data_IF_435555535884
#
_entry.id   IF_435555535884
#
_cell.length_a   1.000
_cell.length_b   1.000
_cell.length_c   1.000
_cell.angle_alpha   90.00
_cell.angle_beta   90.00
_cell.angle_gamma   90.00
#
_symmetry.space_group_name_H-M   'P 1'
#
loop_
_entity.id
_entity.type
_entity.pdbx_description
1 polymer ?
#
# COMPACT_ATOMS: atom_id res chain seq x y z
N UNK A 1 -16.95 -44.36 -63.89
CA UNK A 1 -17.30 -43.37 -63.03
C UNK A 1 -16.17 -42.44 -62.79
N UNK A 2 -15.83 -41.31 -64.15
CA UNK A 2 -15.94 -40.05 -63.78
C UNK A 2 -15.72 -39.06 -62.53
N UNK A 3 -14.34 -38.65 -62.83
CA UNK A 3 -13.87 -37.15 -62.40
C UNK A 3 -14.33 -37.14 -60.48
N UNK A 4 -13.34 -36.37 -60.41
CA UNK A 4 -12.85 -35.30 -60.03
C UNK A 4 -11.97 -34.91 -59.09
N UNK A 5 -10.90 -34.28 -59.74
CA UNK A 5 -9.94 -33.14 -59.12
C UNK A 5 -10.63 -32.01 -58.43
N UNK A 6 -10.11 -31.61 -57.12
CA UNK A 6 -10.11 -30.18 -56.26
C UNK A 6 -9.13 -30.29 -56.36
N UNK A 7 -8.49 -28.37 -56.48
CA UNK A 7 -7.79 -27.95 -56.79
C UNK A 7 -8.44 -26.89 -56.31
N UNK A 8 -7.83 -25.77 -55.32
CA UNK A 8 -8.35 -24.40 -54.86
C UNK A 8 -7.27 -24.14 -53.64
N UNK A 9 -6.51 -23.29 -54.13
CA UNK A 9 -6.31 -22.16 -54.50
C UNK A 9 -6.70 -21.13 -54.07
N UNK A 10 -6.45 -19.99 -53.34
CA UNK A 10 -6.14 -18.51 -52.55
C UNK A 10 -6.81 -18.23 -51.93
N UNK A 11 -6.40 -17.72 -50.83
CA UNK A 11 -6.70 -15.93 -49.89
C UNK A 11 -5.10 -15.60 -49.41
N UNK A 12 -4.56 -14.92 -50.31
CA UNK A 12 -3.55 -13.92 -49.96
C UNK A 12 -4.31 -12.49 -48.52
N UNK A 13 -3.98 -12.73 -47.65
CA UNK A 13 -4.19 -11.36 -46.86
C UNK A 13 -2.54 -10.98 -45.66
N UNK A 14 -1.80 -10.08 -46.73
CA UNK A 14 -1.02 -9.65 -46.01
C UNK A 14 -2.44 -8.29 -45.10
N UNK A 15 -1.36 -7.61 -44.04
CA UNK A 15 -1.67 -6.77 -43.44
C UNK A 15 -1.96 -6.37 -41.87
N UNK A 16 -1.29 -5.18 -41.00
CA UNK A 16 -0.42 -4.75 -41.25
C UNK A 16 -0.05 -4.32 -39.82
N UNK A 17 1.37 -3.77 -39.25
CA UNK A 17 2.07 -3.48 -38.00
C UNK A 17 1.18 -2.76 -37.54
N UNK A 18 0.78 -2.91 -36.15
CA UNK A 18 0.07 -2.03 -34.71
C UNK A 18 1.54 -1.94 -33.73
N UNK A 19 2.40 -1.06 -33.86
CA UNK A 19 2.65 -0.17 -33.70
C UNK A 19 2.60 0.26 -31.86
N UNK A 20 2.78 -0.63 -30.96
CA UNK A 20 2.03 -0.30 -29.97
C UNK A 20 3.37 0.16 -29.63
N UNK A 21 2.71 2.03 -29.28
CA UNK A 21 4.12 2.90 -28.61
C UNK A 21 3.49 3.02 -27.30
N UNK A 22 3.95 2.63 -25.85
CA UNK A 22 3.27 2.63 -24.59
C UNK A 22 3.44 4.50 -24.41
N UNK A 23 2.84 4.84 -24.75
CA UNK A 23 2.89 6.26 -23.83
C UNK A 23 3.19 6.52 -22.83
N UNK A 24 4.40 7.40 -22.41
CA UNK A 24 5.10 8.34 -20.74
C UNK A 24 4.05 7.81 -19.93
N UNK A 25 4.57 7.21 -18.98
CA UNK A 25 4.09 8.45 -17.31
C UNK A 25 5.12 6.98 -16.49
N UNK A 26 6.49 6.88 -16.36
CA UNK A 26 6.92 6.75 -14.98
C UNK A 26 7.49 8.24 -14.24
N UNK A 27 6.18 8.19 -13.73
CA UNK A 27 6.14 8.92 -12.14
C UNK A 27 6.60 7.75 -11.44
N UNK A 28 7.75 7.38 -11.22
CA UNK A 28 8.37 6.81 -10.47
C UNK A 28 7.29 7.54 -8.79
N UNK A 29 6.41 7.28 -8.24
CA UNK A 29 5.88 7.19 -7.23
C UNK A 29 6.79 5.67 -6.54
N UNK A 30 7.67 6.32 -5.83
CA UNK A 30 8.33 5.04 -4.44
C UNK A 30 6.87 4.54 -4.17
N UNK A 31 6.93 3.43 -4.92
CA UNK A 31 5.73 2.27 -4.66
C UNK A 31 6.67 1.33 -3.56
N UNK A 32 6.31 1.45 -2.24
CA UNK A 32 7.59 0.64 -1.15
C UNK A 32 6.44 -0.76 -1.47
N UNK A 33 6.87 -1.76 -2.36
CA UNK A 33 6.17 -2.92 -2.28
C UNK A 33 6.21 -3.51 -0.99
N UNK A 34 5.46 -4.14 -0.45
CA UNK A 34 5.43 -4.36 0.94
C UNK A 34 6.59 -5.45 0.73
N UNK A 35 7.65 -5.52 1.83
CA UNK A 35 8.79 -6.17 2.18
C UNK A 35 8.77 -5.98 3.82
N UNK A 36 8.54 -7.26 4.64
CA UNK A 36 8.43 -7.18 5.85
C UNK A 36 8.61 -6.02 6.76
N UNK A 37 7.68 -5.76 7.91
CA UNK A 37 7.28 -4.43 9.01
C UNK A 37 8.79 -4.58 9.16
N UNK A 38 9.49 -2.97 8.43
CA UNK A 38 10.84 -2.82 9.02
C UNK A 38 10.52 -2.02 10.34
N UNK A 39 11.02 -2.02 11.15
CA UNK A 39 10.90 -1.31 12.75
C UNK A 39 10.35 -2.15 13.94
N UNK A 40 10.54 -1.28 15.14
CA UNK A 40 9.62 -1.83 15.84
C UNK A 40 8.67 -1.63 16.13
N UNK A 41 6.97 -2.22 17.03
CA UNK A 41 5.96 -2.26 16.95
C UNK A 41 5.80 -1.31 17.82
N UNK A 42 5.06 -0.15 17.57
CA UNK A 42 4.74 0.86 18.72
C UNK A 42 3.34 0.71 19.45
N UNK A 43 2.73 -0.10 18.87
CA UNK A 43 1.07 -0.33 18.75
C UNK A 43 -0.13 0.56 18.09
N UNK A 44 -1.06 1.09 18.67
CA UNK A 44 -2.21 1.38 17.52
C UNK A 44 -2.91 2.36 18.04
N UNK A 45 -3.82 2.71 16.95
CA UNK A 45 -4.91 3.73 16.66
C UNK A 45 -5.72 3.50 16.48
N UNK A 46 -7.35 3.46 17.08
CA UNK A 46 -8.18 2.98 16.20
C UNK A 46 -9.43 4.56 16.19
N UNK A 47 -9.92 4.76 15.12
CA UNK A 47 -10.83 5.77 14.39
C UNK A 47 -12.23 5.08 15.11
N UNK A 48 -12.73 3.96 15.16
CA UNK A 48 -13.77 3.80 14.99
C UNK A 48 -14.06 2.32 13.83
N UNK A 49 -13.88 2.90 12.96
CA UNK A 49 -13.51 2.16 11.68
C UNK A 49 -12.48 1.67 11.77
N UNK A 50 -11.39 1.85 11.72
CA UNK A 50 -9.98 1.46 10.96
C UNK A 50 -9.54 1.16 12.64
N UNK A 51 -8.62 -0.15 12.73
CA UNK A 51 -7.21 0.13 13.65
C UNK A 51 -6.11 -0.03 12.97
N UNK A 52 -5.06 0.85 13.26
CA UNK A 52 -4.18 1.43 12.51
C UNK A 52 -2.58 0.64 13.63
N UNK A 53 -2.04 0.22 13.03
CA UNK A 53 -0.93 -0.49 13.50
C UNK A 53 0.08 0.37 13.16
N UNK A 54 1.46 0.95 14.13
CA UNK A 54 2.36 1.42 13.86
C UNK A 54 4.04 0.73 14.24
N UNK A 55 4.65 1.01 13.12
CA UNK A 55 5.86 0.68 13.60
C UNK A 55 7.04 1.93 12.90
N UNK A 56 8.17 2.06 14.15
CA UNK A 56 9.14 3.01 13.32
C UNK A 56 10.68 2.44 13.67
N UNK A 57 11.77 3.50 13.47
CA UNK A 57 12.78 2.89 13.71
C UNK A 57 13.69 3.92 14.49
N UNK A 58 13.29 2.99 15.60
CA UNK A 58 13.70 3.67 17.21
C UNK A 58 15.31 3.61 17.44
N UNK A 59 15.99 3.42 16.22
CA UNK A 59 17.70 4.24 16.01
C UNK A 59 17.88 5.10 15.25
N UNK A 60 16.82 5.78 15.13
CA UNK A 60 16.96 7.49 14.14
C UNK A 60 16.40 7.99 15.71
N UNK A 61 17.14 9.60 15.47
CA UNK A 61 16.98 10.71 16.22
C UNK A 61 15.46 10.89 16.19
N UNK A 62 14.94 11.15 17.26
CA UNK A 62 13.53 11.99 17.38
C UNK A 62 13.32 13.45 16.87
N UNK A 63 12.31 13.49 15.74
CA UNK A 63 11.19 12.52 15.64
C UNK A 63 11.48 11.07 14.92
N UNK A 64 11.04 10.30 15.31
CA UNK A 64 11.47 8.85 14.66
C UNK A 64 10.59 8.58 13.01
N UNK A 65 11.42 8.09 12.44
CA UNK A 65 10.21 8.11 10.94
C UNK A 65 9.23 6.73 11.53
N UNK A 66 7.80 7.02 11.11
CA UNK A 66 7.42 5.80 10.88
C UNK A 66 7.87 5.10 9.71
N UNK A 67 7.76 3.55 10.13
CA UNK A 67 8.48 2.40 8.73
C UNK A 67 7.69 2.02 8.07
N UNK A 68 6.82 1.49 8.80
CA UNK A 68 5.56 0.59 8.21
C UNK A 68 4.16 0.93 9.33
N UNK A 69 2.59 1.09 8.47
CA UNK A 69 1.68 0.77 8.77
C UNK A 69 0.81 -0.45 8.72
N UNK A 70 0.23 -0.86 9.20
CA UNK A 70 -1.06 -1.95 9.13
C UNK A 70 -2.06 -1.77 9.16
N UNK A 71 -3.37 -1.71 8.72
CA UNK A 71 -4.39 -1.10 8.38
C UNK A 71 -5.24 -2.61 8.29
N UNK A 72 -6.02 -2.26 9.47
CA UNK A 72 -7.53 -3.17 9.77
C UNK A 72 -8.67 -2.67 9.99
N UNK A 73 -9.53 -3.93 9.39
CA UNK A 73 -11.17 -3.26 9.33
C UNK A 73 -11.76 -3.81 10.74
N UNK A 74 -11.51 -2.32 11.58
CA UNK A 74 -12.36 -2.75 13.25
C UNK A 74 -13.39 -3.82 13.62
N UNK A 75 -14.19 -3.69 12.72
CA UNK A 75 -15.69 -4.82 12.92
C UNK A 75 -15.05 -6.29 12.09
N UNK A 76 -14.03 -6.58 11.42
CA UNK A 76 -14.01 -7.72 10.68
C UNK A 76 -12.48 -8.08 10.88
N UNK A 77 -11.25 -7.44 11.64
CA UNK A 77 -10.09 -8.05 11.58
C UNK A 77 -9.45 -7.97 10.09
N UNK A 78 -10.10 -7.78 9.53
CA UNK A 78 -9.47 -7.61 7.51
C UNK A 78 -8.83 -7.04 7.79
N UNK A 79 -7.30 -7.46 7.04
CA UNK A 79 -6.06 -6.30 6.72
C UNK A 79 -6.42 -5.89 5.43
N UNK A 80 -6.26 -4.50 5.31
CA UNK A 80 -6.36 -3.78 3.85
C UNK A 80 -5.26 -3.20 3.74
N UNK A 81 -4.92 -2.79 2.38
CA UNK A 81 -4.12 -3.32 1.21
C UNK A 81 -3.86 -1.65 1.27
N UNK A 82 -2.59 -1.40 2.49
CA UNK A 82 -1.78 0.00 2.38
C UNK A 82 -1.28 0.37 0.73
N UNK A 83 -2.02 1.61 0.57
CA UNK A 83 -0.86 2.34 -0.73
C UNK A 83 0.38 3.21 -0.60
N UNK A 84 -0.12 4.13 0.21
CA UNK A 84 1.01 4.72 1.13
C UNK A 84 0.71 5.22 2.81
N UNK A 85 1.98 5.41 2.96
CA UNK A 85 1.90 6.29 4.08
C UNK A 85 2.87 7.26 4.35
N UNK A 86 2.81 8.24 5.37
CA UNK A 86 3.73 9.41 5.73
C UNK A 86 3.39 9.85 7.27
N UNK A 87 4.77 10.12 8.04
CA UNK A 87 4.62 10.30 10.07
C UNK A 87 6.03 10.28 10.43
N UNK A 88 6.00 10.79 11.61
CA UNK A 88 6.73 10.73 12.67
C UNK A 88 6.19 10.44 13.58
N UNK A 89 6.84 9.89 14.56
CA UNK A 89 6.51 9.38 16.09
C UNK A 89 7.38 9.84 16.91
N UNK A 90 7.12 10.54 17.87
CA UNK A 90 7.81 10.91 19.55
C UNK A 90 7.52 10.41 20.54
N UNK A 91 8.66 10.01 21.40
CA UNK A 91 8.42 9.33 22.82
C UNK A 91 7.51 10.20 23.32
N UNK A 92 6.52 9.31 24.12
CA UNK A 92 5.77 9.57 24.95
C UNK A 92 6.12 9.62 26.03
N UNK A 93 4.87 9.67 27.45
CA UNK A 93 5.06 9.05 28.63
C UNK A 93 4.57 7.68 29.05
N UNK A 94 5.13 6.82 29.78
CA UNK A 94 5.42 5.64 30.00
C UNK A 94 5.88 4.58 28.73
N UNK A 95 6.52 4.44 28.31
CA UNK A 95 6.50 3.41 26.58
C UNK A 95 6.10 3.92 25.42
N UNK A 96 5.30 4.67 25.46
CA UNK A 96 4.04 5.38 24.51
C UNK A 96 5.00 5.93 23.48
N UNK A 97 4.19 6.11 22.41
CA UNK A 97 4.53 7.10 21.50
C UNK A 97 3.21 7.87 21.05
N UNK A 98 3.31 8.85 20.45
CA UNK A 98 2.62 9.63 20.02
C UNK A 98 2.76 10.12 18.67
N UNK A 99 2.05 10.48 17.43
CA UNK A 99 2.12 10.92 16.31
C UNK A 99 2.69 12.78 16.31
N UNK A 100 3.50 12.63 16.27
CA UNK A 100 4.52 14.11 15.49
C UNK A 100 3.72 14.84 14.56
N UNK A 101 2.57 15.70 14.83
CA UNK A 101 1.77 16.62 14.03
C UNK A 101 0.75 15.48 13.44
N UNK A 102 1.12 15.10 12.50
CA UNK A 102 -0.22 14.05 11.29
C UNK A 102 0.63 13.16 11.03
N UNK A 103 0.13 12.29 11.01
CA UNK A 103 0.65 11.13 9.94
C UNK A 103 -0.75 10.52 8.99
N UNK A 104 -0.17 10.83 7.38
CA UNK A 104 -1.12 10.20 6.75
C UNK A 104 -0.89 8.88 5.94
N UNK A 105 -2.30 8.13 6.05
CA UNK A 105 -2.49 7.05 5.37
C UNK A 105 -3.04 6.74 4.41
N UNK A 106 -3.04 5.71 3.17
CA UNK A 106 -3.84 5.68 1.76
C UNK A 106 -4.13 4.14 1.69
N UNK A 107 -5.11 3.91 1.82
CA UNK A 107 -5.29 2.59 1.72
C UNK A 107 -6.39 2.26 1.07
N UNK A 108 -6.88 0.61 0.28
CA UNK A 108 -8.06 0.56 -0.12
C UNK A 108 -8.89 -0.05 0.84
N UNK A 109 -10.20 -0.12 0.83
CA UNK A 109 -11.33 -1.13 1.73
C UNK A 109 -12.48 -1.20 0.07
N UNK A 110 -12.37 -2.56 -0.56
CA UNK A 110 -12.68 -2.92 -1.45
C UNK A 110 -12.25 -2.34 -2.72
N UNK A 111 -12.62 -1.23 -3.53
CA UNK A 111 -12.82 -0.46 -4.88
C UNK A 111 -12.68 0.59 -4.17
N UNK A 112 -12.61 1.34 -3.08
CA UNK A 112 -12.26 2.90 -3.17
C UNK A 112 -10.92 3.12 -1.84
N UNK A 113 -10.57 3.61 -2.28
CA UNK A 113 -9.37 4.57 -2.04
C UNK A 113 -9.74 5.43 -0.98
N UNK A 114 -9.15 4.70 0.29
CA UNK A 114 -9.36 5.76 1.71
C UNK A 114 -7.96 6.47 2.11
N UNK A 115 -8.12 8.42 2.30
CA UNK A 115 -7.36 8.35 3.08
C UNK A 115 -7.82 8.81 4.47
N UNK A 116 -6.69 8.94 5.25
CA UNK A 116 -6.64 9.06 6.71
C UNK A 116 -5.76 9.54 7.32
N UNK A 117 -5.93 10.95 8.25
CA UNK A 117 -4.84 12.02 8.82
C UNK A 117 -5.39 11.36 10.30
N UNK A 118 -3.86 10.43 11.03
CA UNK A 118 -4.11 10.18 12.00
C UNK A 118 -3.23 11.11 12.71
N UNK A 119 -3.72 11.32 14.23
CA UNK A 119 -3.02 12.14 15.20
C UNK A 119 -2.98 11.29 16.72
N UNK A 120 -2.01 11.85 17.83
CA UNK A 120 -2.38 11.78 19.12
C UNK A 120 -1.84 10.52 19.38
N UNK A 121 -1.80 9.63 20.93
CA UNK A 121 -1.10 8.83 21.69
C UNK A 121 -1.20 7.10 20.48
N UNK A 122 -0.34 6.59 20.30
CA UNK A 122 -0.70 5.37 20.22
C UNK A 122 -0.49 4.41 21.03
N UNK A 123 -1.41 3.57 21.42
CA UNK A 123 -1.84 2.86 22.29
C UNK A 123 -1.03 1.47 22.36
N UNK A 124 -0.47 0.73 23.30
CA UNK A 124 -0.57 -1.03 23.58
C UNK A 124 1.43 -0.87 23.94
N UNK A 125 1.77 0.25 24.25
CA UNK A 125 3.34 0.26 23.90
C UNK A 125 4.18 -0.68 23.17
N UNK A 126 5.41 -0.54 23.74
CA UNK A 126 6.43 -1.76 23.60
C UNK A 126 6.43 -2.45 24.78
N UNK A 127 5.79 -3.58 24.73
CA UNK A 127 6.79 -4.41 26.16
C UNK A 127 7.64 -4.63 25.97
N UNK A 128 8.47 -4.30 27.49
CA UNK A 128 9.96 -4.63 27.93
C UNK A 128 10.14 -5.75 27.40
#
# INVERSE_FOLDING_TARGET
MKKLSFLFLFAFVTLTLSSFIPTDSNKSMSHKTVSVPSGTALGYIVDGTYVYTFFADLSKPAPQPITYIEVQKASTGQDLAVVSFSGTVLHWKFLQYQINGTATVQFYDGTTLVTKDLTGVIQGGILP
#
